data_IF_414762717566
#
_entry.id   IF_414762717566
#
_cell.length_a   1.000
_cell.length_b   1.000
_cell.length_c   1.000
_cell.angle_alpha   90.00
_cell.angle_beta   90.00
_cell.angle_gamma   90.00
#
_symmetry.space_group_name_H-M   'P 1'
#
loop_
_entity.id
_entity.type
_entity.pdbx_description
1 polymer ?
#
# COMPACT_ATOMS: atom_id res chain seq x y z
N UNK A 1 17.50 -15.59 -4.38
CA UNK A 1 16.15 -14.56 -4.60
C UNK A 1 16.29 -13.99 -5.49
N UNK A 2 15.31 -13.66 -6.03
CA UNK A 2 14.57 -13.43 -7.56
C UNK A 2 13.38 -12.09 -6.90
N UNK A 3 13.59 -11.05 -7.37
CA UNK A 3 12.47 -9.80 -7.18
C UNK A 3 11.91 -9.50 -8.47
N UNK A 4 10.74 -10.33 -8.93
CA UNK A 4 10.45 -9.58 -10.26
C UNK A 4 9.54 -8.37 -9.92
N UNK A 5 10.17 -7.44 -11.36
CA UNK A 5 9.79 -5.68 -11.40
C UNK A 5 8.31 -5.74 -12.29
N UNK A 6 7.81 -4.71 -11.42
CA UNK A 6 6.39 -4.59 -12.55
C UNK A 6 6.64 -3.08 -12.93
N UNK A 7 6.88 -1.97 -13.76
CA UNK A 7 7.56 -0.66 -14.12
C UNK A 7 5.96 -0.37 -13.95
N UNK A 8 5.82 1.08 -13.92
CA UNK A 8 4.80 2.40 -13.87
C UNK A 8 4.10 1.79 -14.80
N UNK A 9 4.99 2.34 -15.95
CA UNK A 9 4.31 2.00 -17.52
C UNK A 9 3.75 0.92 -17.67
N UNK A 10 3.89 -0.51 -17.24
CA UNK A 10 3.22 -1.92 -17.90
C UNK A 10 2.24 -2.30 -16.69
N UNK A 11 2.07 -1.38 -15.42
CA UNK A 11 0.93 -1.89 -14.85
C UNK A 11 -0.55 -1.27 -15.44
N UNK A 12 -1.53 -2.14 -15.36
CA UNK A 12 -2.82 -1.34 -16.23
C UNK A 12 -3.44 -0.41 -15.49
N UNK A 13 -3.73 0.81 -16.20
CA UNK A 13 -4.14 1.96 -16.16
C UNK A 13 -5.96 2.02 -16.16
N UNK A 14 -6.57 2.14 -15.31
CA UNK A 14 -8.06 2.82 -15.05
C UNK A 14 -8.18 4.15 -15.50
N UNK A 15 -8.78 5.02 -16.29
CA UNK A 15 -8.74 6.71 -16.42
C UNK A 15 -10.40 6.86 -16.69
N UNK A 16 -10.97 7.84 -16.27
CA UNK A 16 -11.63 9.02 -16.70
C UNK A 16 -11.93 10.40 -16.31
N UNK A 17 -11.87 11.18 -16.55
CA UNK A 17 -12.03 12.77 -16.70
C UNK A 17 -11.47 12.93 -14.96
N UNK A 18 -11.75 12.38 -13.88
CA UNK A 18 -11.47 12.63 -12.45
C UNK A 18 -10.11 11.53 -11.86
N UNK A 19 -10.43 10.75 -12.49
CA UNK A 19 -9.52 9.35 -12.07
C UNK A 19 -8.57 8.76 -12.68
N UNK A 20 -7.38 8.71 -12.32
CA UNK A 20 -6.60 8.13 -12.58
C UNK A 20 -5.76 6.81 -11.66
N UNK A 21 -6.06 5.61 -12.15
CA UNK A 21 -6.03 4.70 -10.83
C UNK A 21 -5.10 3.03 -12.05
N UNK A 22 -3.99 2.92 -11.14
CA UNK A 22 -2.84 2.59 -11.59
C UNK A 22 -3.29 1.22 -10.98
N UNK A 23 -3.03 -0.24 -11.32
CA UNK A 23 -3.37 -1.26 -10.76
C UNK A 23 -2.13 -2.43 -10.33
N UNK A 24 -1.97 -2.84 -9.75
CA UNK A 24 -0.52 -4.15 -9.46
C UNK A 24 -1.30 -5.57 -10.05
N UNK A 25 -2.66 -5.61 -9.79
CA UNK A 25 -3.35 -7.00 -10.09
C UNK A 25 -4.64 -6.75 -10.69
N UNK A 26 -5.33 -7.51 -11.05
CA UNK A 26 -6.57 -7.60 -11.85
C UNK A 26 -7.50 -6.89 -11.03
N UNK A 27 -8.01 -5.85 -11.65
CA UNK A 27 -8.95 -4.89 -10.87
C UNK A 27 -9.77 -4.32 -11.94
N UNK A 28 -11.57 -3.63 -11.91
CA UNK A 28 -12.41 -3.35 -12.14
C UNK A 28 -12.77 -4.43 -13.44
N UNK A 29 -12.38 -3.77 -15.08
CA UNK A 29 -12.88 -4.20 -16.09
C UNK A 29 -11.68 -4.87 -16.63
N UNK A 30 -10.33 -4.89 -16.31
CA UNK A 30 -8.81 -5.63 -16.80
C UNK A 30 -9.40 -7.06 -15.71
N UNK A 31 -8.79 -7.90 -16.26
CA UNK A 31 -8.89 -9.11 -15.78
C UNK A 31 -7.61 -9.72 -16.62
N UNK A 32 -6.52 -10.36 -15.99
CA UNK A 32 -5.50 -11.23 -15.75
C UNK A 32 -5.45 -12.28 -15.22
N UNK A 33 -5.53 -13.72 -15.47
CA UNK A 33 -5.59 -14.82 -14.56
C UNK A 33 -4.34 -15.64 -13.82
N UNK A 34 -3.38 -14.59 -14.47
CA UNK A 34 -2.18 -14.96 -14.17
C UNK A 34 -1.67 -13.56 -12.71
N UNK A 35 -2.49 -12.55 -12.55
CA UNK A 35 -2.14 -11.53 -11.94
C UNK A 35 -3.06 -11.06 -10.86
N UNK A 36 -3.39 -11.99 -10.07
CA UNK A 36 -4.64 -12.15 -9.19
C UNK A 36 -4.24 -11.26 -7.80
N UNK A 37 -3.12 -11.71 -7.56
CA UNK A 37 -2.80 -11.15 -6.40
C UNK A 37 -1.16 -11.65 -6.32
N UNK A 38 -0.98 -11.35 -5.05
CA UNK A 38 0.62 -11.60 -4.44
C UNK A 38 0.32 -12.13 -3.44
N UNK A 39 0.98 -13.20 -2.91
CA UNK A 39 0.42 -13.76 -0.74
C UNK A 39 -1.07 -13.50 -0.82
N UNK A 40 -0.75 -12.64 0.28
CA UNK A 40 -2.72 -12.73 0.73
C UNK A 40 -3.01 -10.79 0.14
N UNK A 41 -2.15 -10.16 -0.45
CA UNK A 41 -2.78 -8.92 -1.03
C UNK A 41 -3.20 -9.08 -2.43
N UNK A 42 -4.58 -9.44 -2.51
CA UNK A 42 -5.68 -9.00 -3.52
C UNK A 42 -5.74 -8.13 -4.59
N UNK A 43 -5.22 -6.76 -3.92
CA UNK A 43 -5.62 -5.31 -4.35
C UNK A 43 -4.21 -4.15 -3.94
N UNK A 44 -3.45 -3.46 -5.04
CA UNK A 44 -2.83 -2.47 -4.69
C UNK A 44 -2.98 -1.33 -5.88
N UNK A 45 -3.88 -0.28 -5.77
CA UNK A 45 -4.41 0.11 -6.47
C UNK A 45 -3.80 1.63 -6.25
N UNK A 46 -2.79 2.46 -6.75
CA UNK A 46 -2.59 4.20 -7.17
C UNK A 46 -3.24 4.97 -7.90
N UNK A 47 -3.93 5.56 -6.77
CA UNK A 47 -5.10 6.49 -7.33
C UNK A 47 -4.64 7.89 -7.08
N UNK A 48 -5.28 9.12 -8.08
CA UNK A 48 -5.49 10.08 -8.21
C UNK A 48 -6.59 10.74 -8.79
N UNK A 49 -7.20 11.62 -7.46
CA UNK A 49 -8.26 11.99 -7.94
C UNK A 49 -8.54 13.54 -8.06
N UNK A 50 -9.35 14.29 -8.46
CA UNK A 50 -9.57 15.84 -9.02
C UNK A 50 -10.35 16.09 -8.26
N UNK A 51 -10.54 17.29 -7.43
CA UNK A 51 -10.91 17.77 -6.60
C UNK A 51 -12.72 17.67 -6.72
N UNK A 52 -13.36 17.35 -5.37
CA UNK A 52 -14.37 17.48 -5.57
C UNK A 52 -15.19 15.91 -6.11
N UNK A 53 -14.17 15.06 -6.29
CA UNK A 53 -14.56 14.14 -6.79
C UNK A 53 -14.33 12.53 -5.95
N UNK A 54 -15.09 11.65 -6.66
CA UNK A 54 -14.26 10.69 -5.46
C UNK A 54 -15.31 9.03 -6.26
N UNK A 55 -15.31 8.25 -5.43
CA UNK A 55 -16.36 7.26 -5.12
C UNK A 55 -17.68 6.96 -5.11
N UNK A 56 -18.67 7.16 -5.46
CA UNK A 56 -19.76 7.22 -4.40
C UNK A 56 -20.48 5.83 -4.01
N UNK A 57 -21.38 5.89 -2.94
CA UNK A 57 -21.26 4.70 -2.34
C UNK A 57 -21.36 3.56 -2.95
N UNK A 58 -20.54 1.93 -2.63
CA UNK A 58 -20.45 1.23 -3.07
C UNK A 58 -19.67 0.00 -1.94
N UNK A 59 -20.30 -1.52 -2.34
CA UNK A 59 -20.71 -2.06 -1.48
C UNK A 59 -18.90 -3.06 -1.34
N UNK A 60 -18.64 -3.27 -0.02
CA UNK A 60 -17.43 -4.33 -0.25
C UNK A 60 -17.70 -5.48 0.98
N UNK A 61 -17.11 -6.32 0.61
CA UNK A 61 -17.57 -7.39 1.94
C UNK A 61 -16.23 -8.47 2.10
N UNK A 62 -15.78 -8.54 3.24
CA UNK A 62 -14.36 -10.15 3.63
C UNK A 62 -13.22 -9.37 2.78
N UNK A 63 -13.08 -7.97 3.17
CA UNK A 63 -11.85 -7.50 2.78
C UNK A 63 -11.12 -6.94 4.14
N UNK A 64 -10.11 -6.48 4.08
CA UNK A 64 -9.58 -5.07 4.73
C UNK A 64 -9.14 -4.17 3.77
N UNK A 65 -9.26 -3.15 4.07
CA UNK A 65 -9.39 -2.43 2.99
C UNK A 65 -8.14 -1.25 3.96
N UNK A 66 -6.44 -1.21 3.53
CA UNK A 66 -5.28 0.37 3.97
C UNK A 66 -5.43 0.76 3.29
N UNK A 67 -5.42 1.87 3.50
CA UNK A 67 -5.56 3.56 2.74
C UNK A 67 -4.23 4.09 3.14
N UNK A 68 -3.60 4.81 2.31
CA UNK A 68 -2.22 5.33 2.21
C UNK A 68 -2.55 6.48 1.73
N UNK A 69 -2.41 7.85 1.78
CA UNK A 69 -2.29 9.23 0.77
C UNK A 69 -1.28 9.57 0.95
N UNK A 70 -0.57 9.91 0.20
CA UNK A 70 0.78 10.31 -0.74
C UNK A 70 0.72 11.86 -0.64
N UNK A 71 -0.48 12.26 -1.35
CA UNK A 71 -0.37 13.58 -1.28
C UNK A 71 -1.83 14.25 -1.39
N UNK A 72 -2.66 15.48 -1.25
CA UNK A 72 -3.66 15.81 -0.86
C UNK A 72 -4.33 15.22 0.28
N UNK A 73 -5.42 15.37 0.21
CA UNK A 73 -6.67 14.38 1.25
C UNK A 73 -7.67 13.77 0.53
N UNK A 74 -8.29 12.55 1.42
CA UNK A 74 -9.40 11.61 0.79
C UNK A 74 -10.41 11.73 2.17
N UNK A 75 -11.51 12.16 2.08
CA UNK A 75 -12.76 12.00 2.84
C UNK A 75 -13.56 10.21 2.85
N UNK A 76 -13.52 10.04 3.96
CA UNK A 76 -13.83 8.14 4.60
C UNK A 76 -15.30 8.43 4.80
N UNK A 77 -16.58 8.17 4.19
CA UNK A 77 -17.47 7.47 5.33
C UNK A 77 -18.19 6.45 4.71
N UNK A 78 -18.65 6.10 5.64
CA UNK A 78 -19.17 4.78 5.48
C UNK A 78 -21.02 4.28 6.51
N UNK A 79 -21.34 3.25 6.12
CA UNK A 79 -22.72 2.70 6.63
C UNK A 79 -23.17 2.60 7.99
N UNK A 80 -21.47 2.58 8.92
CA UNK A 80 -21.77 2.28 9.91
C UNK A 80 -21.64 3.51 10.88
N UNK A 81 -21.56 4.55 9.94
CA UNK A 81 -21.46 6.13 10.87
C UNK A 81 -20.16 6.62 11.12
N UNK A 82 -19.11 5.89 10.63
CA UNK A 82 -17.90 6.48 10.76
C UNK A 82 -17.38 7.62 9.43
N UNK A 83 -16.61 7.97 10.06
CA UNK A 83 -16.35 9.53 9.07
C UNK A 83 -14.72 9.84 9.65
N UNK A 84 -14.47 10.56 8.36
CA UNK A 84 -12.78 11.03 8.74
C UNK A 84 -12.31 11.57 7.12
N UNK A 85 -11.14 11.74 7.28
CA UNK A 85 -10.47 12.40 6.11
C UNK A 85 -8.72 11.83 6.65
N UNK A 86 -8.40 11.04 5.68
CA UNK A 86 -6.76 10.51 5.28
C UNK A 86 -6.10 11.72 4.61
N UNK A 87 -4.71 11.53 5.52
CA UNK A 87 -3.66 12.80 4.65
C UNK A 87 -2.15 12.24 4.69
N UNK A 88 -1.38 12.69 4.38
CA UNK A 88 0.01 11.96 4.03
C UNK A 88 0.11 11.69 5.82
N UNK A 89 0.61 10.39 6.10
CA UNK A 89 1.24 10.12 7.12
C UNK A 89 0.06 10.11 8.58
N UNK A 90 -0.85 9.71 7.97
CA UNK A 90 -2.43 8.34 8.51
C UNK A 90 -2.68 7.82 7.96
N UNK A 91 -2.27 6.84 8.82
CA UNK A 91 -3.06 5.28 8.43
C UNK A 91 -4.53 5.30 8.69
N UNK A 92 -5.14 4.23 7.58
CA UNK A 92 -6.57 4.52 7.64
C UNK A 92 -6.70 2.89 7.32
N UNK A 93 -7.59 2.10 8.28
CA UNK A 93 -8.08 0.58 8.02
C UNK A 93 -9.50 0.54 7.98
N UNK A 94 -10.06 -0.30 6.66
CA UNK A 94 -11.59 -0.51 6.94
C UNK A 94 -11.39 -1.86 7.10
N UNK A 95 -12.25 -2.38 7.70
CA UNK A 95 -12.46 -3.90 7.77
C UNK A 95 -13.99 -4.26 7.48
N UNK A 96 -14.49 -4.88 6.39
CA UNK A 96 -15.58 -4.89 5.33
C UNK A 96 -16.28 -6.29 6.38
N UNK A 97 -15.66 -6.72 6.61
CA UNK A 97 -16.43 -7.84 7.33
C UNK A 97 -17.32 -8.45 6.88
N UNK A 98 -18.51 -8.84 7.24
CA UNK A 98 -20.22 -8.97 7.18
C UNK A 98 -20.39 -8.14 5.88
N UNK A 99 -19.85 -7.00 5.84
CA UNK A 99 -20.44 -5.88 4.27
C UNK A 99 -20.54 -4.82 5.15
N UNK A 100 -20.44 -3.96 3.99
CA UNK A 100 -20.06 -2.25 4.40
C UNK A 100 -20.53 -1.61 3.17
N UNK A 101 -21.51 -0.53 3.50
CA UNK A 101 -21.49 0.90 2.31
C UNK A 101 -20.55 1.77 2.24
N UNK A 102 -19.73 2.48 1.75
CA UNK A 102 -18.88 3.17 1.96
C UNK A 102 -18.81 4.18 0.80
N UNK A 103 -18.03 5.73 0.73
CA UNK A 103 -17.66 6.54 0.15
C UNK A 103 -16.26 6.97 0.25
N UNK A 104 -15.04 7.46 -0.77
CA UNK A 104 -13.96 7.72 -0.51
C UNK A 104 -14.00 9.14 -1.82
N UNK A 105 -13.96 10.46 -0.87
CA UNK A 105 -13.89 11.59 -1.87
C UNK A 105 -13.01 12.47 -2.03
N UNK A 106 -12.49 13.30 -2.77
CA UNK A 106 -11.40 14.68 -2.48
C UNK A 106 -12.46 15.38 -2.26
N UNK A 107 -12.44 15.38 -1.08
CA UNK A 107 -13.98 16.50 -0.91
C UNK A 107 -13.11 17.35 0.57
N UNK A 108 -13.69 18.87 0.63
CA UNK A 108 -13.68 19.21 1.58
C UNK A 108 -13.52 19.10 3.09
N UNK A 109 -12.71 19.26 3.91
CA UNK A 109 -13.01 18.88 5.30
C UNK A 109 -13.02 19.76 5.88
N UNK A 110 -13.89 20.27 6.95
CA UNK A 110 -14.21 21.27 7.63
C UNK A 110 -13.19 21.62 8.67
N UNK A 111 -12.53 20.81 9.42
CA UNK A 111 -11.13 20.97 10.60
C UNK A 111 -9.58 20.81 9.69
N UNK A 112 -9.39 20.75 8.48
CA UNK A 112 -8.16 20.89 7.62
C UNK A 112 -8.27 21.73 6.18
N UNK A 113 -7.46 22.84 6.63
CA UNK A 113 -7.61 24.16 5.76
C UNK A 113 -6.91 23.60 5.00
N UNK A 114 -7.56 23.61 3.37
CA UNK A 114 -6.75 23.39 2.49
C UNK A 114 -7.34 21.92 1.66
N UNK A 115 -7.72 21.12 1.87
CA UNK A 115 -8.12 19.70 2.05
C UNK A 115 -9.16 19.96 1.08
N UNK A 116 -9.50 18.96 0.05
CA UNK A 116 -10.29 19.01 -1.01
C UNK A 116 -9.82 19.85 -2.55
N UNK A 117 -8.52 20.55 -2.18
CA UNK A 117 -8.38 21.26 -3.20
C UNK A 117 -7.72 21.43 -3.88
N UNK A 118 -6.64 20.56 -3.81
CA UNK A 118 -5.86 19.90 -4.89
C UNK A 118 -6.30 18.34 -4.98
N UNK A 119 -5.85 17.50 -6.44
CA UNK A 119 -5.85 16.49 -6.73
C UNK A 119 -5.14 15.41 -5.11
N UNK A 120 -5.51 14.49 -4.65
CA UNK A 120 -5.47 13.39 -4.09
C UNK A 120 -4.63 12.17 -4.88
N UNK A 121 -3.29 11.43 -4.38
CA UNK A 121 -3.27 10.90 -4.81
C UNK A 121 -2.49 9.95 -2.88
N UNK A 122 -3.10 8.47 -3.50
CA UNK A 122 -3.42 7.60 -2.79
C UNK A 122 -2.85 6.31 -3.05
N UNK A 123 -2.65 5.09 -2.22
CA UNK A 123 -2.60 3.86 -2.73
C UNK A 123 -3.80 3.44 -1.68
N UNK A 124 -4.64 2.00 -2.33
CA UNK A 124 -5.25 1.71 -1.82
C UNK A 124 -5.26 -0.02 -1.99
N UNK A 125 -5.35 -0.78 -0.64
CA UNK A 125 -4.57 -1.96 -0.42
C UNK A 125 -6.08 -2.56 -0.09
N UNK A 126 -5.60 -3.84 -0.21
CA UNK A 126 -6.61 -5.16 0.12
C UNK A 126 -5.88 -6.29 0.62
N UNK A 127 -6.38 -6.80 1.79
CA UNK A 127 -6.20 -7.95 1.92
C UNK A 127 -7.27 -8.87 2.93
N UNK A 128 -7.13 -10.06 2.44
CA UNK A 128 -8.40 -11.28 2.93
C UNK A 128 -8.11 -10.70 4.36
N UNK A 129 -9.14 -10.93 4.98
CA UNK A 129 -9.39 -11.49 6.65
C UNK A 129 -8.85 -13.17 6.82
N UNK A 130 -8.54 -13.40 8.06
CA UNK A 130 -8.16 -14.65 8.38
C UNK A 130 -9.88 -15.52 8.28
N UNK A 131 -10.56 -14.64 8.92
CA UNK A 131 -12.17 -15.21 8.79
C UNK A 131 -13.26 -14.54 8.70
N UNK A 132 -13.72 -14.97 7.98
CA UNK A 132 -15.00 -14.07 7.13
C UNK A 132 -16.10 -13.64 8.04
N UNK A 133 -17.33 -12.90 7.69
CA UNK A 133 -18.26 -12.44 8.34
C UNK A 133 -17.99 -11.52 9.45
N UNK A 134 -16.96 -11.63 10.01
CA UNK A 134 -16.39 -10.69 10.80
C UNK A 134 -17.21 -9.25 10.91
N UNK A 135 -17.17 -8.85 12.19
CA UNK A 135 -17.97 -7.26 12.61
C UNK A 135 -17.54 -6.02 11.51
N UNK A 136 -17.88 -5.46 10.43
CA UNK A 136 -17.02 -3.95 9.87
C UNK A 136 -16.56 -3.46 11.30
N UNK A 137 -15.75 -3.04 10.98
CA UNK A 137 -14.89 -1.98 11.76
C UNK A 137 -13.83 -1.34 11.00
N UNK A 138 -13.66 0.33 12.00
CA UNK A 138 -12.63 1.91 11.03
C UNK A 138 -11.66 1.71 12.31
N UNK A 139 -10.06 2.17 11.24
CA UNK A 139 -9.22 2.39 12.27
C UNK A 139 -8.40 3.87 11.53
N UNK A 140 -8.04 4.82 12.37
CA UNK A 140 -6.90 5.67 11.52
C UNK A 140 -6.52 5.98 13.02
N UNK A 141 -4.87 6.36 12.71
CA UNK A 141 -3.47 6.72 13.50
C UNK A 141 -3.03 7.44 12.77
N UNK A 142 -2.28 8.97 13.04
CA UNK A 142 -1.46 9.58 12.95
C UNK A 142 -0.33 8.98 13.24
N UNK A 143 0.57 8.58 12.38
CA UNK A 143 2.29 7.94 12.52
C UNK A 143 3.02 9.29 11.99
N UNK A 144 2.82 10.41 11.86
CA UNK A 144 3.58 11.14 10.75
C UNK A 144 4.66 11.26 11.75
N UNK A 145 4.95 11.34 12.82
CA UNK A 145 6.12 11.66 14.01
C UNK A 145 7.00 10.49 13.33
N UNK A 146 6.50 9.07 13.91
CA UNK A 146 7.42 7.39 13.40
C UNK A 146 8.22 7.79 11.89
N UNK A 147 7.55 8.28 11.01
CA UNK A 147 7.83 8.08 9.71
C UNK A 147 9.16 9.30 9.54
N UNK A 148 9.29 10.43 10.91
CA UNK A 148 10.23 11.09 10.06
C UNK A 148 11.95 10.67 10.95
N UNK A 149 11.89 9.64 11.09
CA UNK A 149 12.79 8.96 11.92
C UNK A 149 14.13 8.01 11.21
N UNK A 150 13.27 8.22 10.03
CA UNK A 150 14.08 7.31 8.84
C UNK A 150 14.08 6.01 8.31
N UNK A 151 13.53 5.02 9.72
CA UNK A 151 13.23 3.74 9.89
C UNK A 151 11.78 3.25 9.23
N UNK A 152 11.47 2.01 9.32
CA UNK A 152 10.97 1.24 8.64
C UNK A 152 9.90 1.21 9.65
N UNK A 153 7.90 1.67 9.29
CA UNK A 153 7.51 1.57 10.58
C UNK A 153 6.13 0.69 10.01
N UNK A 154 5.69 0.04 10.92
CA UNK A 154 4.85 -0.77 11.00
C UNK A 154 3.80 -0.35 11.00
N UNK A 155 2.93 -0.48 9.90
CA UNK A 155 1.67 0.42 10.00
C UNK A 155 0.30 -0.29 10.16
N UNK A 156 0.06 -1.19 9.12
CA UNK A 156 -1.16 -2.25 9.41
C UNK A 156 -0.30 -3.51 9.90
N UNK A 157 -1.20 -4.54 11.14
CA UNK A 157 -0.46 -5.80 11.11
C UNK A 157 -2.01 -6.32 11.55
N UNK A 158 -2.07 -7.91 11.50
CA UNK A 158 -2.82 -8.66 12.22
C UNK A 158 -2.08 -9.28 13.37
N UNK A 159 -0.56 -9.47 13.38
CA UNK A 159 0.30 -10.17 14.12
C UNK A 159 -0.01 -9.19 15.07
N UNK A 160 -0.33 -10.48 16.31
CA UNK A 160 0.05 -10.03 17.79
C UNK A 160 1.18 -9.52 18.43
N UNK A 161 2.47 -9.68 17.66
CA UNK A 161 3.78 -9.67 18.27
C UNK A 161 4.30 -8.32 17.98
N UNK A 162 3.36 -7.66 16.50
CA UNK A 162 3.59 -6.58 15.53
C UNK A 162 3.28 -5.21 16.63
N UNK A 163 4.06 -4.07 16.87
CA UNK A 163 3.51 -3.12 17.27
C UNK A 163 3.13 -2.28 15.74
N UNK A 164 2.07 -2.40 15.30
CA UNK A 164 1.96 -1.93 14.20
C UNK A 164 0.56 -0.62 14.39
N UNK A 165 0.39 0.18 13.52
CA UNK A 165 -0.11 2.03 14.24
C UNK A 165 -1.52 1.15 14.15
N UNK A 166 -2.24 0.71 13.17
CA UNK A 166 -3.67 -0.02 13.20
C UNK A 166 -3.93 -1.28 12.67
N UNK A 167 -4.36 -2.31 13.44
CA UNK A 167 -5.21 -3.68 13.29
C UNK A 167 -5.63 -4.00 11.96
N UNK A 168 -5.37 -5.20 11.67
CA UNK A 168 -6.02 -5.74 10.27
C UNK A 168 -6.48 -7.29 10.93
N UNK A 169 -7.36 -7.87 10.27
CA UNK A 169 -7.88 -8.70 10.84
C UNK A 169 -7.03 -10.38 9.89
N UNK A 170 -5.81 -10.45 9.53
CA UNK A 170 -4.98 -11.39 9.07
C UNK A 170 -3.69 -11.15 10.05
N UNK A 171 -3.69 -12.47 10.21
CA UNK A 171 -2.59 -12.65 11.40
C UNK A 171 -0.88 -13.00 10.48
N UNK A 172 -1.02 -13.02 9.21
CA UNK A 172 0.04 -12.95 8.52
C UNK A 172 0.18 -12.39 7.45
N UNK A 173 -0.25 -11.23 7.68
CA UNK A 173 0.22 -10.26 6.78
C UNK A 173 0.30 -8.87 7.58
N UNK A 174 1.87 -8.52 7.41
CA UNK A 174 2.36 -6.58 8.00
C UNK A 174 2.23 -5.65 6.72
N UNK A 175 1.47 -4.59 6.73
CA UNK A 175 2.33 -3.46 5.79
C UNK A 175 3.00 -2.17 6.29
N UNK A 176 4.42 -1.96 5.90
CA UNK A 176 5.34 -0.95 6.83
C UNK A 176 5.09 -0.45 5.31
N UNK A 177 5.91 1.18 6.06
CA UNK A 177 5.88 2.38 5.55
C UNK A 177 7.37 2.81 5.43
N UNK A 178 7.97 3.34 4.54
CA UNK A 178 9.08 4.35 4.99
C UNK A 178 9.50 5.53 4.22
N UNK A 179 9.67 6.21 4.55
CA UNK A 179 10.70 7.86 3.96
C UNK A 179 12.28 7.74 4.63
N UNK A 180 12.43 7.11 2.87
CA UNK A 180 14.14 6.90 2.95
C UNK A 180 14.44 7.94 2.73
N UNK A 181 15.59 8.68 3.93
CA UNK A 181 16.35 9.79 3.70
C UNK A 181 17.56 9.76 2.35
N UNK A 182 18.16 10.31 1.96
CA UNK A 182 18.98 10.96 0.66
C UNK A 182 20.08 9.64 1.34
N UNK A 183 20.63 9.03 0.35
CA UNK A 183 21.86 8.13 0.92
C UNK A 183 21.98 7.32 2.24
N UNK A 184 20.67 6.57 2.77
CA UNK A 184 20.45 6.10 3.68
C UNK A 184 19.65 5.21 3.21
N UNK A 185 19.67 3.85 4.16
CA UNK A 185 18.78 2.32 3.38
C UNK A 185 18.11 2.06 4.34
N UNK A 186 16.84 1.03 4.23
CA UNK A 186 15.85 0.20 5.63
C UNK A 186 16.06 -0.84 5.24
N UNK A 187 16.30 -2.20 5.88
CA UNK A 187 16.01 -3.82 5.94
C UNK A 187 14.71 -3.90 5.20
N UNK A 188 14.40 -4.87 4.44
CA UNK A 188 12.80 -5.26 4.19
C UNK A 188 12.71 -6.38 5.07
N UNK A 189 11.77 -6.57 5.83
CA UNK A 189 11.72 -7.56 6.21
C UNK A 189 11.32 -9.53 5.68
N UNK A 190 12.09 -9.93 6.41
CA UNK A 190 11.76 -11.32 5.99
C UNK A 190 10.65 -11.84 5.93
N UNK A 191 10.10 -12.54 4.97
CA UNK A 191 8.91 -13.12 4.60
C UNK A 191 8.76 -13.93 3.32
N UNK A 192 7.41 -14.58 3.03
CA UNK A 192 7.43 -16.17 2.15
C UNK A 192 6.61 -14.72 0.68
N UNK A 193 6.40 -14.08 1.18
CA UNK A 193 5.97 -13.41 0.18
C UNK A 193 6.18 -11.61 0.61
N UNK A 194 6.98 -10.84 -0.58
CA UNK A 194 7.31 -9.58 -0.35
C UNK A 194 6.60 -8.44 -1.55
N UNK A 195 6.12 -7.33 -1.10
CA UNK A 195 5.41 -6.72 -2.39
C UNK A 195 5.82 -5.01 -2.03
N UNK A 196 6.68 -4.47 -2.88
CA UNK A 196 7.32 -3.44 -2.62
C UNK A 196 6.65 -2.40 -3.41
N UNK A 197 6.34 -1.28 -3.24
CA UNK A 197 5.97 -0.29 -4.21
C UNK A 197 6.48 1.27 -3.64
N UNK A 198 6.88 1.79 -4.88
CA UNK A 198 7.68 3.47 -4.45
C UNK A 198 6.63 4.19 -4.80
N UNK A 199 5.96 5.21 -3.91
CA UNK A 199 5.10 5.72 -4.47
C UNK A 199 5.64 6.90 -4.43
N UNK A 200 6.98 7.58 -4.32
CA UNK A 200 7.54 9.02 -4.26
C UNK A 200 9.11 8.64 -4.09
N UNK A 201 9.37 9.46 -5.08
CA UNK A 201 11.34 9.62 -5.39
C UNK A 201 11.72 7.97 -6.52
N UNK A 202 13.11 7.36 -5.83
CA UNK A 202 13.66 6.70 -6.23
C UNK A 202 14.54 5.84 -5.22
N UNK A 203 14.45 4.76 -5.56
CA UNK A 203 14.90 3.72 -4.52
C UNK A 203 15.82 3.03 -4.78
N UNK A 204 16.62 2.01 -4.90
CA UNK A 204 17.73 1.22 -5.13
C UNK A 204 16.70 -0.51 -4.11
N UNK A 205 16.48 -1.51 -4.63
CA UNK A 205 16.71 -2.87 -4.39
C UNK A 205 17.51 -3.33 -4.27
N UNK A 206 17.97 -4.18 -3.11
CA UNK A 206 19.28 -5.26 -3.17
C UNK A 206 18.60 -6.32 -2.22
N UNK A 207 18.99 -7.87 -3.25
CA UNK A 207 18.53 -8.83 -2.49
C UNK A 207 20.05 -9.43 -2.29
N UNK A 208 20.63 -9.74 -1.05
CA UNK A 208 21.53 -11.11 -0.70
C UNK A 208 20.90 -12.18 -0.71
N UNK A 209 21.38 -12.70 -2.33
CA UNK A 209 21.63 -14.06 -2.57
C UNK A 209 21.50 -14.51 -4.26
N UNK A 210 22.16 -14.16 -4.73
CA UNK A 210 22.56 -14.60 -6.13
C UNK A 210 23.67 -15.68 -6.45
N UNK A 211 23.98 -16.16 -6.86
CA UNK A 211 25.27 -17.14 -7.11
C UNK A 211 25.59 -16.01 -8.69
N UNK A 212 27.03 -16.25 -8.49
CA UNK A 212 27.71 -15.23 -9.43
C UNK A 212 27.37 -15.25 -11.11
N UNK A 213 26.14 -14.85 -11.37
CA UNK A 213 25.39 -15.01 -13.08
C UNK A 213 25.13 -13.40 -13.46
N UNK A 214 26.20 -13.24 -14.16
CA UNK A 214 26.41 -12.09 -14.75
C UNK A 214 25.28 -11.51 -15.53
N UNK A 215 24.33 -12.09 -15.71
CA UNK A 215 22.60 -11.67 -16.54
C UNK A 215 21.68 -10.83 -15.73
N UNK A 216 21.65 -11.04 -13.96
CA UNK A 216 20.53 -10.27 -13.72
C UNK A 216 21.42 -9.58 -12.14
N UNK A 217 21.18 -8.38 -11.72
CA UNK A 217 21.66 -7.32 -11.25
C UNK A 217 21.66 -7.40 -9.60
N UNK A 218 22.70 -7.41 -8.50
CA UNK A 218 22.97 -7.23 -7.33
C UNK A 218 22.07 -6.11 -6.92
N UNK A 219 21.45 -5.09 -7.52
CA UNK A 219 20.89 -4.05 -7.35
C UNK A 219 20.00 -3.51 -8.27
N UNK A 220 18.29 -3.33 -7.82
CA UNK A 220 17.58 -3.12 -8.64
C UNK A 220 16.59 -1.75 -8.70
N UNK A 221 17.06 -0.53 -9.54
CA UNK A 221 16.34 0.72 -9.31
C UNK A 221 15.00 0.70 -9.67
N UNK A 222 14.39 1.53 -8.58
CA UNK A 222 13.18 1.65 -8.61
C UNK A 222 12.77 3.32 -8.38
N UNK A 223 11.24 3.44 -9.64
CA UNK A 223 11.20 4.99 -9.21
C UNK A 223 9.47 4.92 -9.28
N UNK A 224 9.39 6.13 -8.66
CA UNK A 224 7.44 6.10 -8.23
C UNK A 224 6.75 5.46 -8.98
N UNK A 225 5.87 4.84 -8.72
CA UNK A 225 5.07 3.73 -9.45
C UNK A 225 5.26 2.47 -9.94
N UNK A 226 6.52 2.31 -9.47
CA UNK A 226 7.53 0.80 -9.94
C UNK A 226 6.87 -0.11 -8.38
N UNK A 227 6.58 -1.65 -8.63
CA UNK A 227 6.21 -2.25 -7.98
C UNK A 227 7.72 -3.59 -8.16
N UNK A 228 7.28 -4.21 -6.73
CA UNK A 228 9.02 -5.88 -6.77
C UNK A 228 7.64 -6.05 -6.37
N UNK A 229 8.28 -7.66 -6.58
CA UNK A 229 7.50 -8.62 -5.92
C UNK A 229 8.17 -9.96 -5.63
N UNK A 230 8.89 -10.50 -4.17
CA UNK A 230 9.76 -11.60 -4.27
C UNK A 230 9.11 -12.42 -3.39
N UNK A 231 9.55 -13.71 -3.57
CA UNK A 231 9.27 -15.10 -2.65
C UNK A 231 10.30 -15.54 -2.43
N UNK A 232 10.33 -15.93 -0.89
CA UNK A 232 11.24 -16.23 -0.13
C UNK A 232 12.23 -15.49 0.19
N UNK A 233 11.97 -13.93 0.89
CA UNK A 233 12.96 -12.88 0.51
C UNK A 233 13.34 -12.84 2.21
N UNK A 234 14.73 -12.88 2.22
CA UNK A 234 15.52 -12.85 3.48
C UNK A 234 16.94 -11.94 3.48
N UNK A 235 17.01 -10.72 3.92
CA UNK A 235 17.78 -10.13 4.04
C UNK A 235 18.20 -8.83 3.13
N UNK A 236 16.84 -8.80 1.98
CA UNK A 236 16.89 -7.39 1.23
C UNK A 236 16.71 -6.31 1.55
N UNK A 237 17.28 -5.36 1.07
CA UNK A 237 17.15 -3.73 1.47
C UNK A 237 16.54 -3.10 0.53
N UNK A 238 16.13 -1.73 0.82
CA UNK A 238 15.79 -0.38 0.00
C UNK A 238 16.85 0.47 0.75
N UNK A 239 17.64 1.16 -0.73
CA UNK A 239 18.25 2.60 -0.05
C UNK A 239 18.08 3.66 -1.24
N UNK A 240 18.14 4.65 -1.08
CA UNK A 240 18.10 5.61 -1.58
C UNK A 240 20.18 5.77 -1.98
N UNK A 241 20.32 6.75 -3.44
CA UNK A 241 21.26 7.32 -3.28
C UNK A 241 21.92 8.96 -2.95
N UNK A 242 22.55 8.84 -2.52
CA UNK A 242 23.08 10.73 -1.75
C UNK A 242 22.78 12.08 -2.55
N UNK A 243 22.96 11.35 -4.18
CA UNK A 243 21.83 12.20 -5.30
C UNK A 243 20.68 12.31 -5.52
N UNK A 244 20.28 11.37 -4.87
CA UNK A 244 18.83 11.61 -5.40
C UNK A 244 18.05 11.84 -4.19
N UNK A 245 16.59 12.40 -4.70
CA UNK A 245 15.59 12.86 -3.07
C UNK A 245 15.07 11.69 -2.77
N UNK A 246 14.56 12.27 -1.41
CA UNK A 246 14.05 11.40 -0.40
C UNK A 246 13.44 9.87 -1.33
N UNK A 247 12.87 8.98 -0.72
CA UNK A 247 11.77 8.05 -1.43
C UNK A 247 10.97 7.73 -0.45
N UNK A 248 9.31 7.63 -1.08
CA UNK A 248 8.47 6.86 0.03
C UNK A 248 8.04 5.51 -0.50
N UNK A 249 8.31 4.47 0.42
CA UNK A 249 7.62 3.19 0.04
C UNK A 249 7.16 2.31 0.23
N UNK A 250 6.16 1.47 0.43
CA UNK A 250 4.83 0.68 0.70
C UNK A 250 5.31 -0.53 1.03
N UNK A 251 5.50 -1.26 1.68
CA UNK A 251 6.13 -2.86 1.65
C UNK A 251 5.35 -3.69 2.36
N UNK A 252 4.91 -4.81 2.16
CA UNK A 252 3.98 -5.50 2.46
C UNK A 252 4.64 -6.82 2.70
N UNK A 253 4.98 -7.50 3.57
CA UNK A 253 5.39 -8.77 3.74
C UNK A 253 4.11 -9.76 4.51
N UNK A 254 4.20 -10.77 3.96
CA UNK A 254 2.91 -11.50 4.14
C UNK A 254 3.74 -13.04 4.29
N UNK A 255 3.16 -14.15 5.48
CA UNK A 255 3.39 -16.04 5.25
C UNK A 255 3.10 -16.35 4.93
N UNK A 256 1.53 -16.17 4.29
CA UNK A 256 0.81 -16.94 3.79
C UNK A 256 0.46 -16.64 2.12
N UNK A 257 -0.13 -17.52 1.43
CA UNK A 257 -0.90 -17.65 0.23
C UNK A 257 -2.42 -17.17 0.14
N UNK A 258 -2.71 -16.90 -0.45
CA UNK A 258 -4.24 -16.93 -0.63
C UNK A 258 -4.54 -18.19 -0.65
N UNK A 259 -5.83 -18.27 0.07
CA UNK A 259 -6.12 -20.18 0.58
C UNK A 259 -5.44 -20.87 1.11
N UNK A 260 -4.00 -20.60 1.80
CA UNK A 260 -3.69 -21.67 2.78
C UNK A 260 -4.59 -21.77 3.79
N UNK A 261 -4.47 -22.71 4.82
CA UNK A 261 -5.10 -22.66 5.72
C UNK A 261 -4.15 -22.07 6.94
#
# INVERSE_FOLDING_TARGET
>A
MVFTVFRAGVREVTSTDWLTSRHSFSFGDHYDPSNTHHGLLIACNEEVLLPGHGFDAHHHSDSEIVTWVVSGTLVHTDSAGHTGVVYPGLAQRMSAGSGIDHTERNDPWPDLRGSGSAPVHYVQMWVVPDEYGITPSYEQRDISAALTEGDLVAVASGDPAAEAAITISNRAATLFAARIAPGTSVSIPDARFTHVLVVDGRAVLSASDQPDDTDHPGDIALTAGDAARGVDTSGATLRTDAGDGPAEVLIWAMNKALGEP
#
